data_IF_245443074162
#
_entry.id   IF_245443074162
#
_cell.length_a   1.000
_cell.length_b   1.000
_cell.length_c   1.000
_cell.angle_alpha   90.00
_cell.angle_beta   90.00
_cell.angle_gamma   90.00
#
_symmetry.space_group_name_H-M   'P 1'
#
loop_
_entity.id
_entity.type
_entity.pdbx_description
1 polymer ?
#
# COMPACT_ATOMS: atom_id res chain seq x y z
N UNK A 1 -7.90 7.09 7.42
CA UNK A 1 -7.53 6.80 5.73
C UNK A 1 -8.45 7.24 4.95
N UNK A 2 -9.29 8.01 4.74
CA UNK A 2 -10.27 8.25 3.89
C UNK A 2 -10.47 8.25 2.28
N UNK A 3 -9.30 7.70 1.91
CA UNK A 3 -8.94 7.33 0.76
C UNK A 3 -9.02 6.16 0.02
N UNK A 4 -9.68 5.24 0.59
CA UNK A 4 -10.64 3.95 -0.42
C UNK A 4 -11.32 3.18 0.26
N UNK A 5 -12.11 2.70 -0.45
CA UNK A 5 -13.41 2.14 -0.31
C UNK A 5 -13.40 0.67 -1.01
N UNK A 6 -12.56 -0.07 -0.48
CA UNK A 6 -12.29 -1.10 -1.08
C UNK A 6 -13.74 -1.93 -1.80
N UNK A 7 -14.29 -2.20 -0.47
CA UNK A 7 -15.49 -2.39 -0.45
C UNK A 7 -16.72 -1.85 -1.96
N UNK A 8 -16.75 -0.65 -2.21
CA UNK A 8 -16.83 0.19 -3.22
C UNK A 8 -16.14 -0.32 -4.43
N UNK A 9 -14.99 -0.26 -4.49
CA UNK A 9 -13.86 -0.30 -5.82
C UNK A 9 -14.00 -1.79 -6.40
N UNK A 10 -14.39 -2.45 -5.60
CA UNK A 10 -14.55 -4.13 -6.09
C UNK A 10 -15.82 -4.54 -6.19
N UNK A 11 -16.73 -3.61 -6.33
CA UNK A 11 -18.14 -4.19 -6.20
C UNK A 11 -18.15 -5.38 -7.79
N UNK A 12 -17.71 -4.97 -8.69
CA UNK A 12 -18.04 -5.53 -9.68
C UNK A 12 -16.78 -7.12 -9.85
N UNK A 13 -15.97 -7.14 -9.39
CA UNK A 13 -15.20 -8.19 -9.43
C UNK A 13 -16.13 -8.92 -8.20
N UNK A 14 -16.89 -8.61 -6.78
CA UNK A 14 -17.25 -9.33 -6.36
C UNK A 14 -18.87 -10.42 -6.66
N UNK A 15 -19.42 -9.17 -7.46
CA UNK A 15 -20.72 -9.30 -8.39
C UNK A 15 -20.17 -10.83 -9.58
N UNK A 16 -19.59 -10.55 -9.91
CA UNK A 16 -19.35 -11.38 -11.17
C UNK A 16 -18.70 -12.88 -10.54
N UNK A 17 -18.07 -12.81 -9.25
CA UNK A 17 -17.47 -14.31 -8.83
C UNK A 17 -18.59 -14.65 -7.95
N UNK A 18 -19.68 -13.97 -7.79
CA UNK A 18 -21.09 -14.19 -7.11
C UNK A 18 -20.68 -14.59 -5.23
N UNK A 19 -19.36 -13.34 -5.06
CA UNK A 19 -19.35 -13.58 -3.50
C UNK A 19 -20.06 -12.22 -3.09
N UNK A 20 -20.51 -11.75 -2.34
CA UNK A 20 -21.33 -11.30 -0.99
C UNK A 20 -20.22 -10.60 -0.47
N UNK A 21 -20.17 -9.26 -0.77
CA UNK A 21 -19.48 -8.24 0.01
C UNK A 21 -19.60 -8.11 1.52
N UNK A 22 -21.05 -8.24 1.86
CA UNK A 22 -21.18 -8.12 3.28
C UNK A 22 -20.83 -9.29 4.11
N UNK A 23 -20.59 -10.68 3.53
CA UNK A 23 -20.15 -11.24 4.46
C UNK A 23 -18.00 -11.56 4.32
N UNK A 24 -17.45 -10.17 3.90
CA UNK A 24 -16.52 -9.53 3.72
C UNK A 24 -16.02 -8.71 4.90
N UNK A 25 -15.36 -9.35 5.78
CA UNK A 25 -14.41 -7.73 6.50
C UNK A 25 -13.46 -7.42 5.98
N UNK A 26 -13.75 -5.92 5.18
CA UNK A 26 -12.83 -5.53 4.65
C UNK A 26 -12.28 -4.23 5.64
N UNK A 27 -11.09 -4.25 6.43
CA UNK A 27 -10.52 -3.56 7.03
C UNK A 27 -10.04 -1.95 6.55
N UNK A 28 -10.82 -1.26 7.19
CA UNK A 28 -11.07 0.09 6.77
C UNK A 28 -10.01 0.97 8.08
N UNK A 29 -9.03 1.01 7.79
CA UNK A 29 -8.00 1.81 8.82
C UNK A 29 -8.26 3.61 8.66
N UNK A 30 -9.56 3.90 9.32
CA UNK A 30 -9.54 5.65 9.96
C UNK A 30 -8.55 6.49 10.38
N UNK A 31 -7.80 5.71 10.84
CA UNK A 31 -6.84 6.42 11.29
C UNK A 31 -5.07 5.59 11.35
N UNK A 32 -4.06 7.10 11.23
CA UNK A 32 -2.67 6.07 10.47
C UNK A 32 -1.97 5.02 11.69
N UNK A 33 -2.47 5.39 13.29
CA UNK A 33 -2.10 4.54 13.99
C UNK A 33 -2.37 3.21 13.79
N UNK A 34 -3.26 3.07 13.83
CA UNK A 34 -4.02 1.30 13.32
C UNK A 34 -3.53 1.26 12.11
N UNK A 35 -3.66 1.78 10.84
CA UNK A 35 -2.71 1.36 9.64
C UNK A 35 -1.41 1.06 10.53
N UNK A 36 -0.36 1.75 11.08
CA UNK A 36 0.90 1.05 11.51
C UNK A 36 0.75 0.21 12.25
N UNK A 37 -0.53 -0.06 12.79
CA UNK A 37 -0.26 -1.00 13.93
C UNK A 37 -0.68 -2.92 12.76
N UNK A 38 -1.58 -2.55 11.86
CA UNK A 38 -1.75 -4.01 10.87
C UNK A 38 -0.22 -4.30 10.01
N UNK A 39 -0.04 -2.84 9.10
CA UNK A 39 1.41 -2.87 8.97
C UNK A 39 2.81 -3.90 9.38
N UNK A 40 2.93 -3.08 11.00
CA UNK A 40 3.54 -3.92 11.95
C UNK A 40 3.28 -5.48 12.26
N UNK A 41 2.21 -5.86 12.28
CA UNK A 41 1.68 -7.20 12.73
C UNK A 41 1.90 -8.25 11.29
N UNK A 42 1.36 -7.18 10.02
CA UNK A 42 1.84 -8.02 8.90
C UNK A 42 3.26 -8.23 8.01
N UNK A 43 3.89 -7.47 9.03
CA UNK A 43 5.52 -7.21 8.78
C UNK A 43 6.39 -8.37 9.34
N UNK A 44 5.63 -8.27 10.79
CA UNK A 44 6.43 -9.40 11.47
C UNK A 44 5.90 -11.05 11.26
N UNK A 45 4.97 -11.08 10.38
CA UNK A 45 4.02 -12.43 9.81
C UNK A 45 4.80 -12.55 8.46
N UNK A 46 5.52 -11.73 7.44
CA UNK A 46 5.95 -11.85 6.53
C UNK A 46 7.81 -12.14 6.91
N UNK A 47 8.30 -11.36 8.10
CA UNK A 47 9.72 -11.42 8.47
C UNK A 47 9.56 -13.20 9.01
N UNK A 48 8.64 -13.69 9.75
CA UNK A 48 8.74 -14.90 10.28
C UNK A 48 8.47 -16.18 9.03
N UNK A 49 8.31 -15.77 7.66
CA UNK A 49 7.88 -16.49 6.65
C UNK A 49 9.02 -16.87 5.59
N UNK A 50 9.88 -15.29 5.72
CA UNK A 50 10.84 -15.06 4.78
C UNK A 50 11.93 -16.18 4.98
N UNK A 51 12.79 -16.60 4.55
CA UNK A 51 14.79 -17.01 4.49
C UNK A 51 15.35 -15.80 4.71
N UNK A 52 16.04 -16.59 5.87
CA UNK A 52 17.28 -15.84 6.53
C UNK A 52 18.28 -15.37 4.31
N UNK A 53 18.08 -14.27 4.89
CA UNK A 53 18.89 -13.14 3.58
C UNK A 53 18.22 -13.32 2.33
N UNK A 54 16.77 -13.45 2.12
CA UNK A 54 15.62 -13.03 1.63
C UNK A 54 14.93 -11.71 1.21
N UNK A 55 14.88 -11.39 -0.18
CA UNK A 55 14.45 -10.04 0.08
C UNK A 55 12.92 -10.04 -0.09
N UNK A 56 12.22 -9.02 0.53
CA UNK A 56 11.28 -8.40 0.39
C UNK A 56 10.74 -7.27 -0.26
N UNK A 57 10.32 -7.11 -1.13
CA UNK A 57 9.40 -5.35 -2.03
C UNK A 57 8.02 -5.37 -2.01
N UNK A 58 7.65 -4.33 -1.36
CA UNK A 58 6.21 -3.77 -0.26
C UNK A 58 6.41 -2.50 -1.61
N UNK A 59 5.09 -2.81 -2.08
CA UNK A 59 4.46 -1.27 -3.00
C UNK A 59 3.64 -0.76 -2.25
N UNK A 60 4.21 0.68 -1.75
CA UNK A 60 3.15 1.36 -1.24
C UNK A 60 2.56 2.84 -1.93
N UNK A 61 1.66 3.72 -1.98
CA UNK A 61 1.59 4.78 -2.32
C UNK A 61 1.82 6.01 -1.53
N UNK A 62 0.77 7.14 -1.78
CA UNK A 62 1.03 8.11 -0.73
C UNK A 62 -0.33 8.66 -0.39
N UNK A 63 -0.42 9.40 0.60
CA UNK A 63 -2.36 9.23 0.99
C UNK A 63 -2.52 10.84 1.33
N UNK A 64 -3.82 11.52 1.19
CA UNK A 64 -4.16 12.81 1.89
C UNK A 64 -3.06 13.80 0.58
N UNK A 65 -2.86 13.56 -0.78
CA UNK A 65 -1.89 14.23 -1.51
C UNK A 65 -0.73 14.46 -1.68
N UNK A 66 -0.33 13.35 -0.98
CA UNK A 66 0.93 13.14 -0.96
C UNK A 66 1.95 13.86 0.63
N UNK A 67 0.88 13.99 1.18
CA UNK A 67 1.05 14.96 2.32
C UNK A 67 2.18 13.52 3.24
N UNK A 68 1.02 12.39 2.99
CA UNK A 68 1.68 11.16 3.95
C UNK A 68 2.15 10.11 3.19
N UNK A 69 3.92 10.02 3.09
CA UNK A 69 4.72 8.89 2.43
C UNK A 69 4.54 7.84 3.11
N UNK A 70 2.91 6.58 2.68
CA UNK A 70 3.38 5.29 3.38
C UNK A 70 5.08 4.85 3.39
N UNK A 71 5.84 4.96 2.60
CA UNK A 71 7.35 4.03 3.02
C UNK A 71 7.57 4.86 3.90
N UNK A 72 7.47 5.70 4.25
CA UNK A 72 8.01 6.14 6.13
C UNK A 72 7.21 5.52 6.84
N UNK A 73 6.31 5.61 7.27
CA UNK A 73 5.17 4.43 7.97
C UNK A 73 5.56 3.14 7.77
N UNK A 74 5.67 2.65 6.70
CA UNK A 74 6.21 0.84 6.66
C UNK A 74 8.06 0.73 7.44
N UNK A 75 8.81 1.66 7.26
CA UNK A 75 9.95 2.22 7.82
C UNK A 75 10.21 2.02 9.32
N UNK A 76 8.84 2.72 9.88
CA UNK A 76 8.56 2.71 11.29
C UNK A 76 7.62 1.75 11.89
N UNK A 77 7.22 0.68 11.17
CA UNK A 77 6.27 -0.35 11.49
C UNK A 77 7.60 -1.63 11.30
N UNK A 78 8.45 -1.62 10.82
CA UNK A 78 9.38 -2.57 11.06
C UNK A 78 10.52 -2.52 11.73
N UNK A 79 10.56 -1.24 12.64
CA UNK A 79 11.96 -0.76 13.22
C UNK A 79 12.11 -1.87 14.06
N UNK A 80 11.42 -2.86 15.06
CA UNK A 80 12.36 -3.43 15.75
C UNK A 80 12.06 -5.28 15.32
N UNK A 81 11.69 -5.07 13.66
CA UNK A 81 12.29 -6.24 13.13
C UNK A 81 13.56 -6.59 12.46
N UNK A 82 13.98 -7.97 12.65
CA UNK A 82 15.38 -7.96 12.15
C UNK A 82 15.61 -8.08 10.54
N UNK A 83 15.21 -6.78 9.64
CA UNK A 83 15.28 -6.56 8.41
C UNK A 83 16.73 -5.34 8.47
N UNK A 84 17.64 -5.89 7.30
CA UNK A 84 18.12 -4.97 6.32
C UNK A 84 17.19 -3.87 5.79
N UNK A 85 17.47 -2.36 5.58
CA UNK A 85 16.71 -1.12 5.13
C UNK A 85 17.35 -0.74 4.00
N UNK A 86 17.48 -1.69 3.01
CA UNK A 86 17.95 -1.06 1.77
C UNK A 86 17.54 -0.26 0.68
N UNK A 87 16.25 0.51 1.27
CA UNK A 87 16.03 1.71 0.49
C UNK A 87 14.70 1.77 0.69
N UNK A 88 13.89 3.02 -0.79
CA UNK A 88 13.00 2.69 -1.51
C UNK A 88 12.95 3.20 -2.94
N UNK A 89 12.55 2.48 -3.92
CA UNK A 89 12.79 3.01 -4.84
C UNK A 89 11.41 3.63 -5.41
N UNK A 90 11.37 4.45 -6.20
CA UNK A 90 10.40 5.31 -6.62
C UNK A 90 10.32 5.18 -7.81
N UNK A 91 9.15 4.65 -8.45
CA UNK A 91 8.82 4.18 -9.89
C UNK A 91 7.80 5.65 -10.11
N UNK A 92 8.14 6.74 -10.75
CA UNK A 92 7.55 7.80 -10.73
C UNK A 92 7.15 7.83 -12.45
N UNK A 93 6.03 7.76 -12.70
CA UNK A 93 5.35 7.52 -14.50
C UNK A 93 4.96 8.82 -14.54
N UNK A 94 5.11 9.25 -16.05
CA UNK A 94 4.20 10.53 -16.62
C UNK A 94 2.81 9.46 -17.84
N UNK A 95 1.80 9.68 -16.95
CA UNK A 95 0.75 9.78 -18.00
C UNK A 95 0.82 9.86 -19.24
N UNK A 96 0.29 9.37 -20.05
CA UNK A 96 0.40 10.28 -21.37
C UNK A 96 -1.10 9.42 -22.18
N UNK A 97 -2.01 11.02 -22.18
CA UNK A 97 -3.40 10.48 -23.13
C UNK A 97 -4.63 9.87 -22.66
N UNK A 98 -4.32 8.58 -22.48
CA UNK A 98 -5.52 7.52 -22.24
C UNK A 98 -6.23 8.19 -20.89
N UNK A 99 -5.62 8.86 -19.54
CA UNK A 99 -6.09 8.91 -18.64
C UNK A 99 -6.81 10.46 -18.47
N UNK A 100 -6.54 11.30 -19.85
CA UNK A 100 -7.16 12.44 -19.68
C UNK A 100 -8.38 12.39 -20.50
N UNK A 101 -8.47 11.49 -21.64
CA UNK A 101 -9.74 10.58 -22.05
C UNK A 101 -11.02 10.24 -21.28
N UNK A 102 -10.48 10.03 -20.04
CA UNK A 102 -11.22 10.00 -18.74
C UNK A 102 -11.74 10.85 -17.76
N UNK A 103 -10.98 12.40 -18.01
CA UNK A 103 -11.18 13.32 -17.39
C UNK A 103 -10.02 13.44 -16.12
N UNK A 104 -9.32 12.40 -15.89
CA UNK A 104 -7.78 12.28 -14.76
C UNK A 104 -7.08 13.40 -15.36
N UNK A 105 -6.85 14.44 -14.43
CA UNK A 105 -6.12 15.19 -14.40
C UNK A 105 -4.53 14.87 -13.85
N UNK A 106 -3.51 14.70 -13.71
CA UNK A 106 -2.85 14.32 -13.23
C UNK A 106 -2.29 15.23 -11.86
N UNK A 107 -2.04 14.60 -10.85
CA UNK A 107 -1.31 15.29 -9.85
C UNK A 107 -2.99 16.21 -8.97
N UNK A 108 -4.03 16.02 -9.31
CA UNK A 108 -5.17 16.49 -8.98
C UNK A 108 -5.97 15.85 -8.12
N UNK A 109 -5.74 14.32 -8.44
CA UNK A 109 -6.83 13.60 -7.06
C UNK A 109 -5.83 12.61 -7.27
N UNK A 110 -4.43 11.81 -7.11
CA UNK A 110 -4.07 10.80 -7.30
C UNK A 110 -2.60 11.13 -7.66
N UNK A 111 -1.93 10.32 -6.92
CA UNK A 111 -0.20 10.19 -7.25
C UNK A 111 0.47 9.53 -8.51
N UNK A 112 1.34 10.12 -9.07
CA UNK A 112 1.97 9.16 -10.56
C UNK A 112 3.34 8.48 -10.11
N UNK A 113 3.31 8.22 -8.58
CA UNK A 113 4.45 7.61 -8.14
C UNK A 113 4.43 6.37 -7.45
N UNK A 114 4.95 5.19 -8.18
CA UNK A 114 5.13 3.95 -6.58
C UNK A 114 6.17 4.17 -6.14
N UNK A 115 5.64 3.62 -4.88
CA UNK A 115 7.05 3.37 -3.92
C UNK A 115 7.37 2.13 -2.92
N UNK A 116 8.38 1.68 -3.61
CA UNK A 116 8.89 -0.27 -3.07
C UNK A 116 9.49 -0.09 -2.30
N UNK A 117 9.42 -0.25 -0.91
CA UNK A 117 10.27 0.02 0.41
C UNK A 117 10.96 -1.75 -0.11
N UNK A 118 12.37 -1.59 0.44
CA UNK A 118 13.13 -3.59 -0.03
C UNK A 118 13.87 -2.99 1.38
N UNK A 119 13.31 -4.32 1.79
CA UNK A 119 14.18 -4.77 2.71
C UNK A 119 14.37 -6.30 2.69
N UNK A 120 15.56 -6.77 3.59
CA UNK A 120 16.28 -8.03 3.32
C UNK A 120 15.94 -8.66 4.74
N UNK A 121 16.00 -9.81 5.01
CA UNK A 121 16.01 -10.79 6.30
C UNK A 121 17.28 -10.40 6.70
N UNK A 122 17.80 -10.44 7.82
CA UNK A 122 18.92 -10.58 8.48
C UNK A 122 18.90 -12.51 8.91
#
# INVERSE_FOLDING_TARGET
>A
MDVVDYRADNWLRCWFAGINLDDIEISMYRKEADWIKMMADTMKEQWRILKSGGYLILEVGEVRSGKILLEKLVWDAVENLAFDRLGVMVHQQEFTKTSNCWGITNNQKGTNSNRMVILRKR
#
